data_IF_948935363178
#
_entry.id   IF_948935363178
#
_cell.length_a   1.000
_cell.length_b   1.000
_cell.length_c   1.000
_cell.angle_alpha   90.00
_cell.angle_beta   90.00
_cell.angle_gamma   90.00
#
_symmetry.space_group_name_H-M   'P 1'
#
loop_
_entity.id
_entity.type
_entity.pdbx_description
1 polymer ?
#
# COMPACT_ATOMS: atom_id res chain seq x y z
N UNK A 1 5.15 2.79 -6.64
CA UNK A 1 3.82 2.55 -6.51
C UNK A 1 3.15 3.91 -6.68
N UNK A 2 2.19 4.35 -7.81
CA UNK A 2 1.51 5.55 -7.80
C UNK A 2 -0.40 5.22 -7.93
N UNK A 3 -0.78 5.79 -7.42
CA UNK A 3 -1.94 6.39 -6.97
C UNK A 3 -2.52 7.36 -7.61
N UNK A 4 -3.89 7.43 -8.22
CA UNK A 4 -4.67 8.82 -8.73
C UNK A 4 -6.20 8.28 -8.32
N UNK A 5 -6.78 9.22 -7.18
CA UNK A 5 -7.77 9.36 -6.88
C UNK A 5 -8.35 10.63 -7.02
N UNK A 6 -9.78 10.59 -7.88
CA UNK A 6 -10.34 11.74 -8.04
C UNK A 6 -12.01 11.71 -7.50
N UNK A 7 -12.98 12.45 -7.66
CA UNK A 7 -13.98 12.34 -7.37
C UNK A 7 -14.81 11.76 -8.53
N UNK A 8 -15.95 10.81 -8.80
CA UNK A 8 -16.59 10.26 -10.53
C UNK A 8 -17.18 11.35 -10.68
N UNK A 9 -17.08 11.68 -11.63
CA UNK A 9 -17.24 12.90 -12.49
C UNK A 9 -18.81 12.13 -12.75
N UNK A 10 -19.23 11.14 -13.78
CA UNK A 10 -20.39 10.71 -13.92
C UNK A 10 -20.70 9.13 -14.26
N UNK A 11 -21.39 8.33 -13.82
CA UNK A 11 -21.88 6.63 -14.43
C UNK A 11 -20.83 6.15 -12.96
N UNK A 12 -20.22 5.13 -13.06
CA UNK A 12 -19.74 4.39 -11.89
C UNK A 12 -18.48 4.75 -12.28
N UNK A 13 -17.74 4.07 -11.01
CA UNK A 13 -16.43 4.65 -10.40
C UNK A 13 -15.56 4.07 -10.69
N UNK A 14 -14.90 4.81 -12.50
CA UNK A 14 -13.38 4.11 -12.83
C UNK A 14 -12.55 3.55 -12.07
N UNK A 15 -12.25 2.09 -11.77
CA UNK A 15 -10.74 1.32 -11.45
C UNK A 15 -10.26 0.91 -12.41
N UNK A 16 -8.89 1.24 -12.34
CA UNK A 16 -8.11 1.02 -13.29
C UNK A 16 -6.51 0.84 -12.74
N UNK A 17 -6.02 -0.19 -13.12
CA UNK A 17 -4.05 -0.51 -12.94
C UNK A 17 -3.53 -0.96 -14.06
N UNK A 18 -2.94 0.01 -14.10
CA UNK A 18 -1.11 -0.71 -15.14
C UNK A 18 -0.20 -1.01 -14.46
N UNK A 19 0.37 -2.35 -14.90
CA UNK A 19 1.51 -3.22 -13.93
C UNK A 19 0.76 -4.00 -12.43
N UNK A 20 -0.94 -4.02 -12.44
CA UNK A 20 -1.18 -4.28 -10.99
C UNK A 20 -2.52 -5.30 -11.52
N UNK A 21 -2.96 -6.50 -10.88
CA UNK A 21 -3.97 -6.92 -10.95
C UNK A 21 -5.37 -6.47 -10.94
N UNK A 22 -6.00 -6.00 -11.54
CA UNK A 22 -7.15 -5.47 -11.33
C UNK A 22 -8.50 -5.71 -10.61
N UNK A 23 -8.54 -7.36 -10.61
CA UNK A 23 -9.40 -7.91 -9.77
C UNK A 23 -8.86 -7.84 -8.17
N UNK A 24 -7.44 -7.65 -7.47
CA UNK A 24 -6.73 -7.58 -6.69
C UNK A 24 -7.22 -5.86 -6.22
N UNK A 25 -6.88 -4.96 -7.10
CA UNK A 25 -7.01 -3.75 -6.26
C UNK A 25 -8.69 -3.60 -6.13
N UNK A 26 -9.68 -4.02 -7.00
CA UNK A 26 -10.70 -4.25 -6.39
C UNK A 26 -10.96 -4.61 -5.13
N UNK A 27 -10.45 -5.75 -4.56
CA UNK A 27 -10.71 -6.11 -3.35
C UNK A 27 -9.93 -5.49 -2.73
N UNK A 28 -8.89 -4.88 -2.58
CA UNK A 28 -7.79 -3.79 -1.70
C UNK A 28 -8.91 -2.61 -1.68
N UNK A 29 -9.13 -2.09 -2.68
CA UNK A 29 -10.13 -1.27 -2.45
C UNK A 29 -11.60 -1.33 -1.38
N UNK A 30 -12.34 -2.19 -1.74
CA UNK A 30 -13.03 -2.56 -1.03
C UNK A 30 -12.71 -2.75 0.74
N UNK A 31 -11.65 -3.71 0.77
CA UNK A 31 -11.08 -3.80 2.08
C UNK A 31 -10.82 -2.30 2.56
N UNK A 32 -10.19 -1.56 2.31
CA UNK A 32 -9.47 -0.47 2.31
C UNK A 32 -11.03 0.40 3.47
N UNK A 33 -12.18 0.65 2.12
CA UNK A 33 -13.25 1.60 2.69
C UNK A 33 -13.85 0.85 3.48
N UNK A 34 -13.87 -0.35 3.58
CA UNK A 34 -14.51 -1.39 4.96
C UNK A 34 -13.36 -1.28 6.18
N UNK A 35 -12.53 -1.40 6.20
CA UNK A 35 -11.65 -1.08 7.63
C UNK A 35 -11.24 0.18 8.09
N UNK A 36 -11.48 0.86 7.33
CA UNK A 36 -11.30 2.51 7.24
C UNK A 36 -12.22 3.39 7.40
N UNK A 37 -11.96 4.79 7.59
CA UNK A 37 -12.65 5.37 7.28
C UNK A 37 -12.87 6.62 6.03
N UNK A 38 -12.07 5.91 5.11
CA UNK A 38 -12.13 6.14 3.65
C UNK A 38 -13.35 6.34 2.79
N UNK A 39 -13.84 7.08 2.15
CA UNK A 39 -15.05 7.21 1.33
C UNK A 39 -14.14 6.72 -0.33
N UNK A 40 -14.83 6.00 -0.79
CA UNK A 40 -13.92 5.64 -2.14
C UNK A 40 -14.98 4.80 -2.81
N UNK A 41 -16.34 4.42 -2.40
CA UNK A 41 -17.26 4.20 -3.45
C UNK A 41 -17.48 5.09 -4.79
N UNK A 42 -17.36 6.66 -4.56
CA UNK A 42 -17.54 7.67 -5.21
C UNK A 42 -16.26 8.56 -5.81
N UNK A 43 -15.04 7.27 -5.94
CA UNK A 43 -14.01 7.80 -6.40
C UNK A 43 -13.84 7.31 -7.24
N UNK A 44 -13.26 7.35 -8.51
CA UNK A 44 -12.15 7.08 -9.93
C UNK A 44 -10.83 6.50 -8.94
N UNK A 45 -10.20 5.53 -9.27
CA UNK A 45 -9.05 5.32 -8.44
C UNK A 45 -8.21 4.42 -9.83
N UNK A 46 -6.99 5.07 -9.85
CA UNK A 46 -6.06 4.75 -11.13
C UNK A 46 -4.99 4.19 -10.17
N UNK A 47 -4.32 3.18 -10.81
CA UNK A 47 -2.68 2.76 -9.76
C UNK A 47 -2.06 2.34 -11.31
N UNK A 48 -0.77 3.02 -10.91
CA UNK A 48 0.35 2.48 -12.34
C UNK A 48 1.67 2.10 -11.37
N UNK A 49 1.72 0.79 -11.82
CA UNK A 49 3.74 0.50 -11.69
C UNK A 49 4.48 1.23 -12.28
N UNK A 50 5.24 1.97 -11.85
CA UNK A 50 6.31 2.83 -12.74
C UNK A 50 7.57 1.82 -13.14
N UNK A 51 7.90 2.35 -14.34
CA UNK A 51 8.71 1.58 -14.79
C UNK A 51 8.51 0.17 -15.84
N UNK A 52 7.31 0.09 -16.26
CA UNK A 52 6.61 -1.03 -17.12
C UNK A 52 6.57 -2.17 -16.56
N UNK A 53 6.92 -2.41 -14.93
CA UNK A 53 7.21 -3.49 -14.28
C UNK A 53 5.72 -4.26 -14.20
N UNK A 54 5.13 -5.43 -14.10
CA UNK A 54 4.54 -5.85 -13.21
C UNK A 54 4.22 -6.81 -12.01
N UNK A 55 3.85 -6.20 -11.06
CA UNK A 55 3.54 -6.90 -9.66
C UNK A 55 2.63 -8.02 -10.00
N UNK A 56 3.35 -8.83 -10.15
CA UNK A 56 2.77 -10.43 -9.39
C UNK A 56 3.06 -10.94 -8.70
N UNK A 57 2.92 -10.76 -6.50
CA UNK A 57 3.22 -11.11 -5.86
C UNK A 57 2.09 -10.07 -4.71
N UNK A 58 1.74 -10.70 -3.60
CA UNK A 58 0.96 -10.59 -2.76
C UNK A 58 2.08 -9.34 -1.66
N UNK A 59 2.79 -9.04 -2.00
CA UNK A 59 3.87 -8.49 -0.98
C UNK A 59 3.75 -6.79 -1.80
N UNK A 60 2.68 -6.58 -2.56
CA UNK A 60 2.99 -5.14 -3.40
C UNK A 60 1.06 -4.46 -2.42
N UNK A 61 0.78 -5.62 -1.88
CA UNK A 61 -0.76 -5.04 -1.45
C UNK A 61 -0.70 -3.66 -0.29
N UNK A 62 0.29 -3.88 0.55
CA UNK A 62 0.05 -2.69 1.22
C UNK A 62 0.83 -1.31 0.74
N UNK A 63 1.68 -1.67 -0.57
CA UNK A 63 2.19 -0.41 -1.36
C UNK A 63 0.70 0.13 -1.76
N UNK A 64 0.62 -0.55 -2.50
CA UNK A 64 -0.87 -0.28 -2.95
C UNK A 64 -1.57 0.69 -2.13
N UNK A 65 -2.50 0.12 -1.54
CA UNK A 65 -3.19 0.36 -0.20
C UNK A 65 -2.50 1.71 0.19
N UNK A 66 -1.37 1.81 0.68
CA UNK A 66 -1.01 3.06 1.23
C UNK A 66 -1.10 4.39 0.15
N UNK A 67 -0.66 4.25 -1.11
CA UNK A 67 -0.32 4.85 -2.05
C UNK A 67 -2.14 5.42 -2.63
N UNK A 68 -3.28 4.45 -2.48
CA UNK A 68 -4.50 5.34 -2.31
C UNK A 68 -4.92 5.66 -1.25
N UNK A 69 -4.48 5.59 0.09
CA UNK A 69 -4.51 6.30 0.91
C UNK A 69 -3.95 7.63 1.15
N UNK A 70 -2.98 7.31 0.67
CA UNK A 70 -1.80 8.77 0.47
C UNK A 70 -2.93 9.94 -0.75
N UNK A 71 -2.94 9.24 -1.14
CA UNK A 71 -3.87 10.09 -2.98
C UNK A 71 -5.71 10.62 -2.29
N UNK A 72 -6.20 9.87 -1.61
CA UNK A 72 -7.46 10.08 -1.50
C UNK A 72 -7.17 11.32 -0.32
N UNK A 73 -6.20 11.31 0.88
CA UNK A 73 -6.27 12.52 1.48
C UNK A 73 -5.29 12.99 1.37
N UNK A 74 -4.58 13.33 0.43
CA UNK A 74 -3.49 14.56 0.34
C UNK A 74 -2.35 14.27 1.28
N UNK A 75 -1.93 13.41 2.09
CA UNK A 75 -0.85 13.38 2.89
C UNK A 75 0.24 12.19 2.00
N UNK A 76 1.46 12.95 3.09
CA UNK A 76 2.67 11.66 1.99
C UNK A 76 3.04 11.19 2.84
N UNK A 77 4.27 9.96 2.51
CA UNK A 77 4.63 8.76 3.26
C UNK A 77 6.15 9.38 4.66
N UNK A 78 5.51 9.49 5.82
CA UNK A 78 6.13 9.87 6.76
C UNK A 78 8.01 9.90 6.51
N UNK A 79 8.28 8.68 5.95
CA UNK A 79 9.23 8.09 6.06
C UNK A 79 10.10 8.41 4.67
N UNK A 80 11.15 8.55 4.45
CA UNK A 80 12.08 7.46 3.11
C UNK A 80 12.32 6.14 2.98
N UNK A 81 11.30 5.35 3.17
CA UNK A 81 10.76 3.90 3.60
C UNK A 81 10.47 3.40 2.39
N UNK A 82 10.96 1.92 2.20
CA UNK A 82 10.12 1.12 1.31
C UNK A 82 8.67 0.46 1.91
N UNK A 83 7.67 -0.08 1.43
CA UNK A 83 6.60 -0.63 2.41
C UNK A 83 6.18 -1.82 1.52
N UNK A 84 6.33 -2.87 2.30
CA UNK A 84 5.40 -4.25 1.28
C UNK A 84 5.03 -5.19 2.43
N UNK A 85 4.02 -5.99 2.34
CA UNK A 85 3.37 -6.83 2.72
C UNK A 85 1.80 -7.20 1.73
N UNK A 86 1.47 -8.51 2.34
CA UNK A 86 -0.14 -9.00 2.03
C UNK A 86 -1.14 -8.63 3.06
N UNK A 87 -2.38 -8.02 2.36
CA UNK A 87 -3.25 -7.96 3.14
C UNK A 87 -4.34 -8.91 2.84
N UNK A 88 -4.77 -9.22 4.22
CA UNK A 88 -6.01 -10.06 4.16
C UNK A 88 -7.11 -8.90 4.47
N UNK A 89 -8.29 -9.56 3.77
CA UNK A 89 -10.07 -8.99 4.13
C UNK A 89 -10.43 -8.10 5.72
N UNK A 90 -9.39 -8.89 6.46
CA UNK A 90 -10.00 -8.33 7.53
C UNK A 90 -9.11 -6.99 8.15
N UNK A 91 -8.11 -6.59 6.90
CA UNK A 91 -7.43 -5.35 6.76
C UNK A 91 -6.17 -5.63 8.09
N UNK A 92 -5.35 -7.24 8.16
CA UNK A 92 -4.49 -7.68 8.77
C UNK A 92 -3.62 -7.66 7.78
N UNK A 93 -2.06 -7.31 8.62
CA UNK A 93 -1.24 -7.42 7.33
C UNK A 93 -0.30 -8.92 7.94
N UNK A 94 -0.33 -9.35 6.59
CA UNK A 94 0.25 -11.10 6.76
C UNK A 94 1.57 -11.14 6.30
N UNK A 95 2.16 -12.21 6.72
CA UNK A 95 3.66 -12.33 6.35
C UNK A 95 3.98 -12.66 5.08
N UNK A 96 5.08 -12.22 4.58
CA UNK A 96 5.88 -12.12 3.14
C UNK A 96 6.97 -12.83 3.08
N UNK A 97 7.35 -13.70 2.27
CA UNK A 97 8.90 -14.31 1.93
C UNK A 97 9.57 -13.08 1.81
N UNK A 98 10.83 -13.67 2.09
CA UNK A 98 12.49 -12.73 1.95
C UNK A 98 12.08 -11.59 2.19
N UNK A 99 11.79 -11.21 3.50
CA UNK A 99 11.58 -10.07 4.28
C UNK A 99 13.15 -9.46 4.96
N UNK A 100 13.99 -10.17 5.41
CA UNK A 100 14.98 -9.74 5.46
C UNK A 100 16.18 -8.95 4.22
N UNK A 101 16.03 -10.07 2.96
CA UNK A 101 16.49 -9.16 1.74
C UNK A 101 15.91 -7.80 1.11
N UNK A 102 14.38 -7.98 1.46
CA UNK A 102 13.86 -6.57 1.22
C UNK A 102 14.31 -5.69 1.81
N UNK A 103 14.59 -5.70 3.01
CA UNK A 103 14.99 -4.72 4.11
C UNK A 103 16.49 -4.62 3.92
N UNK A 104 17.34 -5.16 3.54
CA UNK A 104 18.74 -5.14 2.88
C UNK A 104 18.74 -4.27 1.45
N UNK A 105 17.85 -4.72 0.73
CA UNK A 105 17.63 -4.04 -0.70
C UNK A 105 17.60 -2.56 -0.18
N UNK A 106 16.25 -2.11 0.65
CA UNK A 106 16.25 -0.65 0.58
C UNK A 106 16.98 -0.09 1.78
N UNK A 107 17.73 -0.91 2.72
CA UNK A 107 19.07 -0.24 2.83
C UNK A 107 20.67 0.19 1.82
N UNK A 108 20.40 -0.83 0.42
CA UNK A 108 21.31 -0.56 -0.32
C UNK A 108 21.27 0.67 -1.70
N UNK A 109 19.89 0.88 -1.48
CA UNK A 109 19.08 2.21 -2.08
C UNK A 109 19.02 3.09 -1.34
N UNK A 110 19.35 3.19 -0.44
CA UNK A 110 19.51 4.15 0.30
C UNK A 110 17.69 5.00 1.04
N UNK A 111 17.29 3.86 1.10
CA UNK A 111 16.15 4.36 1.89
C UNK A 111 16.19 4.12 3.61
N UNK A 112 15.50 5.04 4.25
CA UNK A 112 15.85 4.63 6.07
C UNK A 112 15.37 3.79 6.19
N UNK A 113 14.69 2.97 5.59
CA UNK A 113 14.01 1.14 6.61
C UNK A 113 12.90 0.87 5.75
N UNK A 114 12.21 -0.33 6.31
CA UNK A 114 10.63 -0.91 5.28
C UNK A 114 9.98 -0.81 6.47
N UNK A 115 8.65 -0.91 5.86
CA UNK A 115 7.60 -1.11 6.52
C UNK A 115 7.14 -2.18 5.98
N UNK A 116 6.39 -2.89 7.20
CA UNK A 116 6.15 -4.62 7.01
C UNK A 116 5.16 -5.64 7.69
N UNK A 117 5.23 -6.76 7.50
CA UNK A 117 4.59 -7.49 8.24
C UNK A 117 5.41 -7.42 9.50
N UNK A 118 4.83 -7.91 10.62
CA UNK A 118 5.73 -8.64 11.92
C UNK A 118 6.34 -10.00 11.45
N UNK A 119 7.64 -10.07 11.73
CA UNK A 119 8.78 -11.20 11.68
C UNK A 119 9.08 -11.82 12.98
N UNK A 120 9.35 -13.14 12.99
CA UNK A 120 9.21 -13.82 14.55
C UNK A 120 10.72 -13.20 15.22
N UNK A 121 11.80 -12.92 13.88
CA UNK A 121 12.79 -12.51 14.15
C UNK A 121 13.19 -10.93 14.10
N UNK A 122 13.52 -10.41 15.09
CA UNK A 122 13.76 -8.66 14.99
C UNK A 122 14.83 -8.64 13.64
N UNK A 123 14.33 -7.69 13.08
CA UNK A 123 15.00 -7.24 11.70
C UNK A 123 15.20 -5.98 11.32
N UNK A 124 16.76 -5.37 11.91
CA UNK A 124 17.17 -4.12 11.63
C UNK A 124 16.77 -3.16 10.61
N UNK A 125 16.04 -1.94 11.02
CA UNK A 125 15.82 -0.97 9.55
C UNK A 125 14.06 -1.77 9.41
N UNK A 126 13.87 -2.51 9.62
CA UNK A 126 12.07 -3.04 9.64
C UNK A 126 11.53 -2.49 10.71
N UNK A 127 10.20 -1.80 10.49
CA UNK A 127 9.44 -1.27 11.27
C UNK A 127 7.47 -1.88 10.75
N UNK A 128 7.79 -3.29 11.69
CA UNK A 128 6.58 -3.85 11.83
C UNK A 128 5.02 -3.15 11.92
N UNK A 129 3.79 -3.68 11.28
CA UNK A 129 2.60 -3.27 11.42
C UNK A 129 1.74 -4.26 11.23
N UNK A 130 1.01 -4.47 11.90
CA UNK A 130 -0.63 -5.67 12.34
C UNK A 130 -1.45 -5.55 11.53
N UNK A 131 -2.02 -4.17 11.38
CA UNK A 131 -3.37 -3.95 10.32
C UNK A 131 -2.94 -2.79 9.44
N UNK A 132 -3.44 -2.56 8.52
CA UNK A 132 -3.62 -1.28 7.72
C UNK A 132 -3.88 -0.19 8.41
N UNK A 133 -4.74 -0.09 9.13
CA UNK A 133 -4.95 0.83 9.82
C UNK A 133 -4.12 1.55 10.50
N UNK A 134 -3.46 0.63 11.20
CA UNK A 134 -1.95 1.17 11.95
C UNK A 134 -0.85 1.59 11.09
N UNK A 135 -0.86 1.14 9.78
CA UNK A 135 -0.13 1.42 9.05
C UNK A 135 -0.19 3.09 8.47
N UNK A 136 -1.38 3.33 7.64
CA UNK A 136 -1.70 4.16 7.88
C UNK A 136 -1.67 5.80 8.78
N UNK A 137 -2.46 5.46 10.17
CA UNK A 137 -1.87 6.65 10.85
C UNK A 137 -0.45 6.43 11.50
N UNK A 138 0.50 5.27 11.31
CA UNK A 138 1.75 6.07 11.35
C UNK A 138 2.49 6.58 11.22
N UNK A 139 2.27 6.14 9.36
CA UNK A 139 3.09 6.41 8.20
C UNK A 139 2.45 7.70 7.21
N UNK A 140 1.10 8.03 7.54
CA UNK A 140 0.72 9.17 6.55
C UNK A 140 0.61 10.28 7.33
N UNK A 141 1.17 11.47 7.24
CA UNK A 141 1.26 12.68 7.56
C UNK A 141 0.90 13.79 6.31
N UNK A 142 -0.30 14.75 6.84
CA UNK A 142 -0.33 16.26 6.15
C UNK A 142 1.67 16.76 5.93
N UNK A 143 1.05 17.38 4.51
CA UNK A 143 1.96 18.32 4.37
C UNK A 143 2.25 19.90 5.38
#
# INVERSE_FOLDING_TARGET
IQALVNPTSYGYPKRAASGFDSNRLNLLIAMLERRTKLKLGDKDIYINVVGGIRLNEPAADLAVVMAIASAAKGMQLKKHAVVFGELGLSGELRHVPMTEKRVQEAKKLGFDGAIGPQVSKKITGLVSVKTVREALNTFLEKE
#
